data_IF_232560325523
#
_entry.id   IF_232560325523
#
_cell.length_a   1.000
_cell.length_b   1.000
_cell.length_c   1.000
_cell.angle_alpha   90.00
_cell.angle_beta   90.00
_cell.angle_gamma   90.00
#
_symmetry.space_group_name_H-M   'P 1'
#
loop_
_entity.id
_entity.type
_entity.pdbx_description
1 polymer ?
#
# COMPACT_ATOMS: atom_id res chain seq x y z
N UNK A 1 -10.32 -8.93 12.99
CA UNK A 1 -10.12 -7.88 14.09
C UNK A 1 -8.58 -8.25 14.70
N UNK A 2 -7.80 -7.58 13.99
CA UNK A 2 -6.54 -8.25 15.27
C UNK A 2 -6.90 -7.74 16.92
N UNK A 3 -7.04 -8.26 17.43
CA UNK A 3 -6.78 -7.61 19.39
C UNK A 3 -5.79 -7.49 19.11
N UNK A 4 -5.51 -6.24 20.13
CA UNK A 4 -4.67 -5.96 20.90
C UNK A 4 -3.58 -7.02 21.39
N UNK A 5 -4.64 -8.24 22.43
CA UNK A 5 -3.58 -10.26 22.75
C UNK A 5 -2.93 -10.31 21.43
N UNK A 6 -3.57 -10.39 20.03
CA UNK A 6 -3.27 -11.09 19.03
C UNK A 6 -1.93 -10.56 18.85
N UNK A 7 -1.72 -8.89 18.36
CA UNK A 7 -0.68 -8.26 18.52
C UNK A 7 0.52 -8.58 19.33
N UNK A 8 -0.02 -8.59 20.49
CA UNK A 8 1.12 -8.74 21.70
C UNK A 8 1.81 -10.41 21.42
N UNK A 9 1.15 -11.26 21.10
CA UNK A 9 1.01 -12.38 21.06
C UNK A 9 2.46 -13.30 19.90
N UNK A 10 2.11 -12.42 18.61
CA UNK A 10 3.07 -12.40 17.49
C UNK A 10 4.25 -11.61 17.92
N UNK A 11 4.33 -10.54 18.39
CA UNK A 11 5.87 -9.72 19.13
C UNK A 11 6.54 -11.19 20.08
N UNK A 12 5.49 -11.37 21.09
CA UNK A 12 6.54 -12.43 21.91
C UNK A 12 7.05 -13.59 20.87
N UNK A 13 5.88 -13.95 20.38
CA UNK A 13 6.28 -15.43 19.48
C UNK A 13 7.59 -15.12 18.66
N UNK A 14 8.27 -13.85 17.99
CA UNK A 14 8.93 -13.68 16.90
C UNK A 14 10.02 -13.02 17.66
N UNK A 15 10.14 -12.52 19.29
CA UNK A 15 10.66 -12.56 19.75
C UNK A 15 12.22 -14.05 20.40
N UNK A 16 10.80 -14.54 20.79
CA UNK A 16 11.50 -16.76 21.41
C UNK A 16 11.95 -16.62 19.85
N UNK A 17 11.59 -17.01 19.09
CA UNK A 17 12.29 -17.19 17.85
C UNK A 17 13.50 -16.98 17.57
N UNK A 18 13.55 -15.76 17.64
CA UNK A 18 14.89 -14.91 17.62
C UNK A 18 16.08 -15.07 18.36
N UNK A 19 15.25 -14.88 20.09
CA UNK A 19 16.23 -15.45 20.96
C UNK A 19 16.89 -16.80 21.04
N UNK A 20 16.11 -17.56 20.49
CA UNK A 20 16.36 -19.24 20.70
C UNK A 20 17.55 -19.40 20.13
N UNK A 21 17.96 -18.44 18.73
CA UNK A 21 19.25 -18.21 17.56
C UNK A 21 19.30 -19.69 16.70
N UNK A 22 18.05 -19.94 16.16
CA UNK A 22 18.30 -21.19 15.76
C UNK A 22 18.17 -21.07 14.19
N UNK A 23 17.75 -19.61 13.66
CA UNK A 23 17.79 -18.92 12.68
C UNK A 23 19.27 -18.67 11.85
N UNK A 24 19.25 -18.76 10.65
CA UNK A 24 20.79 -18.37 10.07
C UNK A 24 20.74 -16.65 10.23
N UNK A 25 21.82 -15.95 9.71
CA UNK A 25 22.11 -14.89 10.04
C UNK A 25 20.83 -13.75 9.24
N UNK A 26 20.92 -14.25 7.75
CA UNK A 26 20.01 -13.80 7.07
C UNK A 26 18.43 -13.65 7.53
N UNK A 27 18.11 -14.63 7.84
CA UNK A 27 16.32 -14.67 8.21
C UNK A 27 16.33 -14.18 9.56
N UNK A 28 17.46 -14.40 10.55
CA UNK A 28 17.53 -13.23 11.73
C UNK A 28 17.30 -11.60 11.27
N UNK A 29 18.69 -11.66 10.75
CA UNK A 29 18.03 -10.05 10.34
C UNK A 29 16.68 -9.41 9.89
N UNK A 30 16.17 -10.08 9.44
CA UNK A 30 14.56 -9.84 8.56
C UNK A 30 13.53 -10.13 10.03
N UNK A 31 13.99 -11.27 10.71
CA UNK A 31 13.09 -11.32 11.72
C UNK A 31 13.08 -10.31 12.65
N UNK A 32 14.43 -9.58 12.69
CA UNK A 32 14.56 -8.22 13.14
C UNK A 32 14.24 -7.32 13.17
N UNK A 33 13.86 -7.16 11.42
CA UNK A 33 13.33 -6.23 10.95
C UNK A 33 12.00 -6.08 11.36
N UNK A 34 11.37 -7.09 11.01
CA UNK A 34 10.05 -7.22 11.24
C UNK A 34 9.31 -7.22 12.62
N UNK A 35 10.19 -7.43 13.77
CA UNK A 35 10.06 -7.17 15.11
C UNK A 35 10.26 -5.94 15.27
N UNK A 36 11.15 -5.04 14.21
CA UNK A 36 11.19 -3.37 14.82
C UNK A 36 9.95 -2.74 14.60
N UNK A 37 9.55 -3.50 13.36
CA UNK A 37 8.46 -2.90 12.74
C UNK A 37 7.41 -3.05 12.92
N UNK A 38 6.76 -4.30 13.75
CA UNK A 38 5.74 -4.36 14.79
C UNK A 38 5.63 -3.77 16.33
N UNK A 39 6.80 -3.19 16.52
CA UNK A 39 6.91 -2.50 17.79
C UNK A 39 7.49 -0.88 17.67
N UNK A 40 7.21 -0.45 16.11
CA UNK A 40 7.71 0.96 16.38
C UNK A 40 6.11 1.81 16.19
N UNK A 41 6.11 3.15 16.61
CA UNK A 41 4.83 3.25 16.27
C UNK A 41 5.03 4.14 14.62
N UNK A 42 3.28 4.22 14.23
CA UNK A 42 3.18 4.41 13.52
C UNK A 42 3.21 6.09 12.95
N UNK A 43 4.12 6.53 12.13
CA UNK A 43 4.13 7.88 11.96
C UNK A 43 3.36 8.66 11.22
N UNK A 44 2.50 9.73 11.85
CA UNK A 44 1.50 10.57 10.89
C UNK A 44 2.56 12.28 10.98
N UNK A 45 2.79 12.25 9.85
CA UNK A 45 3.44 13.08 9.19
C UNK A 45 2.68 14.46 8.77
N UNK A 46 2.48 15.94 9.60
CA UNK A 46 1.88 16.69 9.29
C UNK A 46 2.92 18.10 8.60
N UNK A 47 2.93 18.36 7.20
CA UNK A 47 3.73 18.71 6.74
C UNK A 47 2.72 20.41 5.49
N UNK A 48 3.51 20.66 5.26
CA UNK A 48 3.15 22.36 4.41
C UNK A 48 2.96 23.80 4.98
N UNK A 49 2.93 24.32 4.36
CA UNK A 49 3.24 26.17 4.98
C UNK A 49 1.84 26.56 5.85
N UNK A 50 0.87 25.71 5.79
CA UNK A 50 0.07 26.32 6.72
C UNK A 50 0.25 25.90 8.29
N UNK A 51 0.14 26.99 9.16
CA UNK A 51 0.49 26.26 10.19
C UNK A 51 -0.63 26.33 11.51
N UNK A 52 -1.41 27.20 11.20
CA UNK A 52 -2.56 26.51 11.93
C UNK A 52 -3.63 25.48 11.34
N UNK A 53 -3.69 25.09 10.39
CA UNK A 53 -4.10 24.02 9.75
C UNK A 53 -3.52 22.32 10.54
N UNK A 54 -1.85 22.52 10.48
CA UNK A 54 -1.41 21.67 11.13
C UNK A 54 -1.71 21.84 12.52
N UNK A 55 -1.87 22.30 13.58
CA UNK A 55 -1.94 22.71 14.80
C UNK A 55 -3.39 22.64 14.73
N UNK A 56 -4.28 22.65 14.36
CA UNK A 56 -5.42 22.11 14.26
C UNK A 56 -5.51 20.28 14.42
N UNK A 57 -5.02 20.22 13.31
CA UNK A 57 -5.64 18.69 12.61
C UNK A 57 -4.46 17.95 13.38
N UNK A 58 -3.52 18.28 14.29
CA UNK A 58 -2.74 17.84 15.62
C UNK A 58 -3.63 17.51 16.52
N UNK A 59 -4.08 18.26 17.07
CA UNK A 59 -4.98 18.12 18.10
C UNK A 59 -6.50 17.55 17.95
N UNK A 60 -7.33 17.03 17.05
CA UNK A 60 -7.97 16.55 16.71
C UNK A 60 -7.43 15.14 16.23
N UNK A 61 -6.56 14.98 15.49
CA UNK A 61 -5.77 13.72 15.38
C UNK A 61 -5.41 12.70 17.24
N UNK A 62 -4.87 13.49 17.96
CA UNK A 62 -4.43 13.46 19.12
C UNK A 62 -5.83 13.13 19.77
N UNK A 63 -6.49 13.61 19.96
CA UNK A 63 -7.91 13.89 20.45
C UNK A 63 -8.68 12.27 20.08
N UNK A 64 -7.98 11.25 18.87
CA UNK A 64 -9.34 10.17 18.26
C UNK A 64 -7.78 9.09 18.97
N UNK A 65 -7.10 9.13 19.15
CA UNK A 65 -6.39 7.80 19.93
C UNK A 65 -6.10 6.66 19.44
N UNK A 66 -5.70 7.16 17.36
CA UNK A 66 -5.30 6.24 17.34
C UNK A 66 -4.13 4.91 17.35
N UNK A 67 -4.04 3.63 17.21
CA UNK A 67 -3.12 2.59 17.35
C UNK A 67 -1.98 3.29 17.27
N UNK A 68 -0.87 3.16 18.23
CA UNK A 68 0.40 3.03 17.76
C UNK A 68 0.73 4.24 17.07
N UNK A 69 0.02 5.37 16.97
CA UNK A 69 0.10 6.76 16.03
C UNK A 69 0.92 7.85 16.87
N UNK A 70 2.22 8.11 16.41
CA UNK A 70 2.96 9.36 16.74
C UNK A 70 2.14 10.54 15.31
N UNK A 71 1.64 11.02 15.68
CA UNK A 71 1.81 12.72 15.31
C UNK A 71 2.50 13.54 15.38
N UNK A 72 3.31 14.16 14.30
CA UNK A 72 4.82 14.99 13.73
C UNK A 72 4.51 16.08 13.36
N UNK A 73 4.49 17.00 14.06
CA UNK A 73 5.01 18.64 13.17
C UNK A 73 5.68 18.96 12.20
N UNK A 74 6.10 18.87 11.39
CA UNK A 74 7.29 19.10 10.38
C UNK A 74 6.97 21.03 9.92
N UNK A 75 8.29 21.40 9.90
CA UNK A 75 8.30 22.58 9.46
C UNK A 75 8.20 22.37 8.16
N UNK A 76 7.60 23.60 7.81
CA UNK A 76 7.95 23.82 5.84
C UNK A 76 9.49 24.77 5.12
N UNK A 77 9.61 23.86 4.00
CA UNK A 77 11.11 24.33 3.76
C UNK A 77 12.27 24.00 4.56
N UNK A 78 12.37 23.00 6.07
CA UNK A 78 13.48 22.39 6.35
C UNK A 78 13.65 21.07 5.41
N UNK A 79 15.16 20.55 5.88
CA UNK A 79 15.46 19.11 5.02
C UNK A 79 14.01 18.16 5.67
N UNK A 80 13.30 17.88 4.82
CA UNK A 80 12.29 17.23 5.60
C UNK A 80 13.03 15.62 5.22
N UNK A 81 13.14 15.07 6.29
CA UNK A 81 12.98 13.13 5.76
C UNK A 81 12.45 12.25 5.82
N UNK A 82 11.64 11.97 4.35
CA UNK A 82 10.16 11.40 4.56
C UNK A 82 11.23 10.13 4.69
N UNK A 83 11.87 9.54 5.56
CA UNK A 83 12.04 8.06 5.32
C UNK A 83 11.52 7.51 6.33
N UNK A 84 11.16 8.32 7.49
CA UNK A 84 10.46 7.96 8.97
C UNK A 84 9.02 8.28 9.18
N UNK A 85 8.26 8.96 7.87
CA UNK A 85 7.03 9.22 7.42
C UNK A 85 6.17 7.59 7.18
N UNK A 86 5.20 7.64 7.57
CA UNK A 86 4.02 6.43 7.39
C UNK A 86 3.13 6.85 6.39
N UNK A 87 2.53 7.93 6.67
CA UNK A 87 1.65 8.32 6.61
C UNK A 87 2.00 10.31 6.58
N UNK A 88 1.68 10.59 5.12
CA UNK A 88 1.97 12.39 5.03
C UNK A 88 0.40 13.02 5.06
N UNK A 89 0.36 14.14 5.95
CA UNK A 89 -1.03 15.28 5.59
C UNK A 89 -0.10 16.32 5.16
N UNK A 90 -0.36 16.67 4.04
CA UNK A 90 0.12 18.09 3.55
C UNK A 90 -0.97 18.94 3.51
N UNK A 91 -0.70 19.96 4.17
CA UNK A 91 -1.68 21.35 5.03
C UNK A 91 -1.11 22.36 4.09
N UNK A 92 -1.72 22.84 3.20
CA UNK A 92 -1.61 23.79 2.21
C UNK A 92 -2.83 24.79 2.66
N UNK A 93 -2.77 25.82 1.76
CA UNK A 93 -3.80 26.52 1.20
C UNK A 93 -4.55 26.21 -0.45
N UNK A 94 -3.10 26.56 -1.21
CA UNK A 94 -3.22 26.56 -2.71
C UNK A 94 -2.34 25.44 -3.47
N UNK A 95 -1.59 24.69 -2.79
CA UNK A 95 -0.32 23.74 -3.66
C UNK A 95 0.00 24.15 -4.69
N UNK A 96 1.14 25.51 -4.47
CA UNK A 96 1.85 25.99 -5.00
C UNK A 96 2.93 25.23 -5.93
N UNK A 97 3.76 25.82 -6.91
CA UNK A 97 4.84 25.33 -7.48
C UNK A 97 5.92 25.31 -6.26
N UNK A 98 6.73 26.00 -5.57
CA UNK A 98 7.52 25.54 -4.81
C UNK A 98 6.77 24.05 -3.39
N UNK A 99 5.65 24.17 -3.24
CA UNK A 99 5.36 22.74 -2.90
C UNK A 99 5.55 21.45 -3.39
N UNK A 100 5.19 21.52 -4.59
CA UNK A 100 4.86 20.55 -5.94
C UNK A 100 6.52 20.23 -5.69
N UNK A 101 7.51 20.78 -5.84
CA UNK A 101 9.14 20.97 -5.95
C UNK A 101 9.48 20.15 -4.96
N UNK A 102 9.25 20.52 -3.48
CA UNK A 102 9.70 19.15 -2.41
C UNK A 102 8.95 18.31 -2.66
N UNK A 103 7.38 17.92 -2.54
CA UNK A 103 6.62 16.86 -2.97
C UNK A 103 7.12 15.62 -4.04
N UNK A 104 7.40 16.39 -5.04
CA UNK A 104 8.21 15.39 -5.97
C UNK A 104 9.61 14.81 -4.92
N UNK A 105 10.33 14.88 -4.15
CA UNK A 105 11.28 14.50 -3.59
C UNK A 105 10.87 13.29 -2.72
N UNK A 106 9.34 13.70 -2.29
CA UNK A 106 9.04 12.17 -1.73
C UNK A 106 8.58 10.96 -2.25
N UNK A 107 8.78 10.08 -1.32
CA UNK A 107 9.21 8.91 -2.07
C UNK A 107 7.99 7.88 -2.28
N UNK A 108 7.25 7.18 -3.37
CA UNK A 108 6.32 6.77 -3.62
C UNK A 108 5.35 6.24 -2.43
N UNK A 109 6.32 5.48 -2.30
CA UNK A 109 5.47 4.79 -0.74
C UNK A 109 4.75 5.53 0.05
N UNK A 110 4.98 7.28 0.02
CA UNK A 110 4.59 8.02 0.84
C UNK A 110 3.41 8.91 0.53
N UNK A 111 3.88 8.98 -0.99
CA UNK A 111 2.74 9.36 -1.83
C UNK A 111 1.22 8.88 -1.81
N UNK A 112 1.75 7.03 -2.21
CA UNK A 112 0.44 6.23 -2.06
C UNK A 112 -0.19 6.33 -0.62
N UNK A 113 0.90 7.30 0.54
CA UNK A 113 -0.30 7.47 1.63
C UNK A 113 -0.49 8.62 2.13
N UNK A 114 -0.45 9.65 1.07
CA UNK A 114 -0.63 11.04 1.14
C UNK A 114 -1.78 11.72 1.33
N UNK A 115 -2.06 12.54 1.90
CA UNK A 115 -3.22 13.52 1.54
C UNK A 115 -2.72 14.94 1.31
N UNK A 116 -3.97 15.34 0.03
CA UNK A 116 -3.65 16.85 0.33
C UNK A 116 -4.57 17.50 1.18
N UNK A 117 -4.16 18.13 1.96
CA UNK A 117 -5.66 18.61 3.07
C UNK A 117 -5.92 20.24 2.73
N UNK A 118 -6.05 20.88 1.50
CA UNK A 118 -6.44 22.57 2.14
C UNK A 118 -7.05 23.00 3.20
N UNK A 119 -6.69 24.05 3.32
CA UNK A 119 -7.62 24.16 4.37
C UNK A 119 -7.90 25.67 4.52
N UNK A 120 -8.65 26.25 4.99
CA UNK A 120 -8.88 27.72 5.10
C UNK A 120 -10.05 28.04 6.39
N UNK A 121 -10.64 29.44 7.02
CA UNK A 121 -10.91 29.85 7.91
C UNK A 121 -12.35 29.79 7.52
N UNK A 122 -12.89 29.89 6.51
CA UNK A 122 -14.62 29.80 6.29
C UNK A 122 -14.52 28.54 4.95
N UNK A 123 -16.07 28.14 4.69
CA UNK A 123 -16.25 26.80 3.59
C UNK A 123 -16.32 27.44 2.42
N UNK A 124 -16.82 28.63 2.33
CA UNK A 124 -16.67 29.91 1.09
C UNK A 124 -15.07 29.88 0.06
N UNK A 125 -14.42 29.44 1.00
CA UNK A 125 -13.05 29.73 0.48
C UNK A 125 -12.56 29.10 -0.36
N UNK A 126 -13.25 27.65 -0.82
CA UNK A 126 -13.34 26.58 -1.09
C UNK A 126 -14.23 26.83 -2.43
N UNK A 127 -13.85 27.43 -3.45
CA UNK A 127 -14.68 28.03 -4.54
C UNK A 127 -14.38 26.75 -5.60
N UNK A 128 -15.15 26.23 -6.05
CA UNK A 128 -15.32 25.07 -7.45
C UNK A 128 -14.20 24.84 -7.94
N UNK A 129 -13.65 25.98 -8.55
CA UNK A 129 -12.70 25.94 -9.54
C UNK A 129 -11.34 25.82 -8.99
N UNK A 130 -10.74 25.74 -7.44
CA UNK A 130 -10.12 25.94 -6.71
C UNK A 130 -10.20 24.45 -6.42
N UNK A 131 -10.93 23.82 -5.86
CA UNK A 131 -11.61 21.89 -5.65
C UNK A 131 -11.24 21.25 -6.91
N UNK A 132 -11.31 21.73 -8.11
CA UNK A 132 -11.49 21.12 -9.05
C UNK A 132 -9.40 20.74 -9.14
N UNK A 133 -9.05 22.16 -9.41
CA UNK A 133 -7.77 22.43 -9.56
C UNK A 133 -6.51 21.58 -8.67
N UNK A 134 -7.03 21.72 -7.41
CA UNK A 134 -6.37 20.55 -6.37
C UNK A 134 -7.08 19.05 -6.66
N UNK A 135 -8.15 19.04 -7.07
CA UNK A 135 -8.44 17.76 -7.15
C UNK A 135 -7.66 16.87 -8.52
N UNK A 136 -7.60 17.36 -9.49
CA UNK A 136 -6.68 17.04 -10.33
C UNK A 136 -4.96 16.61 -10.01
N UNK A 137 -4.15 17.49 -8.93
CA UNK A 137 -3.16 17.89 -8.29
C UNK A 137 -3.56 16.45 -7.56
N UNK A 138 -4.42 16.05 -6.77
CA UNK A 138 -4.84 14.80 -6.09
C UNK A 138 -4.56 13.83 -6.48
N UNK A 139 -5.58 13.57 -7.91
CA UNK A 139 -5.27 12.26 -8.30
C UNK A 139 -4.50 11.72 -8.92
N UNK A 140 -2.98 12.93 -9.17
CA UNK A 140 -2.15 12.57 -10.28
C UNK A 140 -0.88 11.79 -8.71
N UNK A 141 -0.63 12.70 -7.39
CA UNK A 141 0.32 12.74 -6.88
C UNK A 141 0.05 12.09 -5.10
N UNK A 142 -1.11 12.26 -5.38
CA UNK A 142 -1.55 11.89 -3.56
C UNK A 142 -2.85 10.58 -3.22
N UNK A 143 -3.04 10.18 -2.04
CA UNK A 143 -3.77 9.47 -2.10
C UNK A 143 -5.61 10.12 -2.16
N UNK A 144 -5.22 11.25 -1.66
CA UNK A 144 -7.12 11.72 -1.68
C UNK A 144 -6.56 13.29 -0.90
N UNK A 145 -7.70 13.51 -1.46
CA UNK A 145 -8.29 15.04 -1.29
C UNK A 145 -9.27 15.70 0.04
N UNK A 146 -8.56 15.88 1.01
CA UNK A 146 -10.13 16.49 2.12
C UNK A 146 -9.93 18.13 2.62
N UNK A 147 -10.52 18.92 2.12
CA UNK A 147 -10.70 20.17 2.38
C UNK A 147 -11.23 20.03 3.54
N UNK A 148 -10.43 21.06 4.69
CA UNK A 148 -11.22 21.32 5.69
C UNK A 148 -11.33 22.71 6.13
N UNK A 149 -12.27 23.09 7.22
CA UNK A 149 -12.23 24.37 7.83
C UNK A 149 -11.75 24.36 9.05
N UNK A 150 -10.50 25.05 8.98
CA UNK A 150 -10.09 25.04 10.63
C UNK A 150 -10.48 25.66 11.60
N UNK A 151 -10.53 25.44 12.93
CA UNK A 151 -11.56 26.27 14.29
C UNK A 151 -12.92 25.24 14.21
N UNK A 152 -13.17 24.36 13.82
CA UNK A 152 -14.51 24.16 13.48
C UNK A 152 -14.48 23.00 14.78
N UNK A 153 -16.15 23.26 15.47
CA UNK A 153 -16.16 22.33 16.57
C UNK A 153 -16.88 21.03 16.28
N UNK A 154 -17.03 19.70 16.97
CA UNK A 154 -17.28 18.65 16.52
C UNK A 154 -18.70 18.63 16.00
N UNK A 155 -19.89 20.16 16.96
CA UNK A 155 -20.99 20.09 15.98
C UNK A 155 -21.48 21.09 15.22
N UNK A 156 -20.37 21.56 14.50
CA UNK A 156 -20.16 22.07 13.60
C UNK A 156 -20.64 21.45 12.30
N UNK A 157 -21.76 21.71 11.25
CA UNK A 157 -21.72 20.81 9.80
C UNK A 157 -20.22 20.68 9.04
N UNK A 158 -19.10 21.55 9.17
CA UNK A 158 -18.47 21.10 8.91
C UNK A 158 -17.11 20.34 9.01
N UNK A 159 -17.34 19.73 10.16
CA UNK A 159 -16.35 18.89 10.95
C UNK A 159 -16.90 17.47 10.33
N UNK A 160 -17.94 17.26 9.45
CA UNK A 160 -18.25 15.93 8.80
C UNK A 160 -16.39 15.73 8.01
N UNK A 161 -16.26 16.83 7.04
CA UNK A 161 -15.14 17.09 6.75
C UNK A 161 -14.04 16.52 7.37
N UNK A 162 -13.38 16.75 8.60
CA UNK A 162 -12.51 16.25 9.45
C UNK A 162 -12.74 15.32 9.81
N UNK A 163 -13.79 14.57 10.09
CA UNK A 163 -14.46 13.56 10.59
C UNK A 163 -14.12 12.45 9.28
N UNK A 164 -14.26 13.03 7.84
CA UNK A 164 -13.83 11.81 6.62
C UNK A 164 -12.03 11.83 7.03
N UNK A 165 -11.48 12.92 6.80
CA UNK A 165 -10.37 12.79 6.35
C UNK A 165 -9.75 11.80 7.80
N UNK A 166 -9.98 12.08 9.41
CA UNK A 166 -10.00 10.95 10.31
C UNK A 166 -9.84 9.85 10.29
N UNK A 167 -11.14 9.35 9.75
CA UNK A 167 -11.76 8.42 9.53
C UNK A 167 -10.72 7.50 8.32
N UNK A 168 -10.39 8.15 7.18
CA UNK A 168 -9.28 7.25 6.17
C UNK A 168 -7.55 7.44 6.79
N UNK A 169 -7.36 8.27 7.79
CA UNK A 169 -5.84 8.38 8.67
C UNK A 169 -6.26 6.93 9.16
N UNK A 170 -7.73 6.68 10.04
CA UNK A 170 -7.29 5.80 10.85
C UNK A 170 -7.32 4.35 9.96
N UNK A 171 -8.43 4.45 8.87
CA UNK A 171 -8.22 3.11 8.12
C UNK A 171 -7.01 2.90 7.54
N UNK A 172 -6.05 3.80 6.92
CA UNK A 172 -5.05 3.51 6.63
C UNK A 172 -3.94 2.84 7.91
N UNK A 173 -3.53 3.67 9.00
CA UNK A 173 -3.14 3.16 10.06
C UNK A 173 -3.28 1.45 10.11
N UNK A 174 -4.76 1.01 10.07
CA UNK A 174 -5.01 -0.03 10.68
C UNK A 174 -4.40 -1.07 9.65
N UNK A 175 -4.54 -0.86 8.01
CA UNK A 175 -4.25 -1.32 6.97
C UNK A 175 -2.42 -1.45 7.39
N UNK A 176 -1.90 -0.60 7.30
CA UNK A 176 -0.91 -0.63 8.06
C UNK A 176 -0.42 -1.89 8.85
N UNK A 177 -1.08 -1.60 10.14
CA UNK A 177 -0.57 -2.42 11.13
C UNK A 177 -0.84 -3.86 10.89
N UNK A 178 -1.78 -4.36 10.27
CA UNK A 178 -2.51 -5.85 9.36
C UNK A 178 -1.25 -5.93 9.12
N UNK A 179 -0.80 -5.42 7.82
CA UNK A 179 0.06 -5.69 7.18
C UNK A 179 1.23 -6.38 7.24
N UNK A 180 1.41 -5.31 8.99
CA UNK A 180 2.83 -5.58 9.66
C UNK A 180 2.90 -7.42 10.32
N UNK A 181 1.56 -7.09 10.41
CA UNK A 181 0.97 -8.21 11.70
C UNK A 181 1.17 -9.76 10.43
N UNK A 182 0.31 -9.39 8.92
CA UNK A 182 0.53 -10.79 8.17
C UNK A 182 1.70 -10.83 7.87
N UNK A 183 2.74 -9.84 7.51
CA UNK A 183 4.36 -10.08 7.16
C UNK A 183 5.05 -10.75 8.53
N UNK A 184 4.35 -10.56 9.75
CA UNK A 184 5.24 -11.51 11.02
C UNK A 184 4.75 -12.84 11.25
N UNK A 185 3.21 -12.79 10.38
CA UNK A 185 2.64 -14.24 10.92
C UNK A 185 3.15 -15.29 9.90
N UNK A 186 3.61 -14.78 8.45
CA UNK A 186 4.48 -15.19 7.27
C UNK A 186 5.81 -15.80 7.94
N UNK A 187 6.66 -14.87 8.37
CA UNK A 187 7.73 -15.14 8.58
C UNK A 187 7.54 -16.19 9.96
N UNK A 188 6.80 -16.10 10.91
CA UNK A 188 6.46 -17.57 12.10
C UNK A 188 6.41 -18.29 11.43
N UNK A 189 5.21 -18.64 10.33
CA UNK A 189 4.72 -20.31 9.67
C UNK A 189 6.33 -20.41 9.04
N UNK A 190 6.77 -19.61 7.95
CA UNK A 190 8.58 -20.31 7.49
C UNK A 190 9.79 -20.81 8.49
N UNK A 191 9.81 -20.39 9.41
CA UNK A 191 10.53 -20.42 10.06
C UNK A 191 10.47 -21.49 11.58
N UNK A 192 9.24 -21.27 12.12
CA UNK A 192 8.70 -22.29 13.23
C UNK A 192 9.07 -23.54 12.53
N UNK A 193 9.39 -24.35 13.35
CA UNK A 193 9.99 -26.05 13.75
C UNK A 193 11.14 -26.34 12.26
N UNK A 194 11.86 -25.22 12.44
CA UNK A 194 13.22 -25.34 11.76
C UNK A 194 13.99 -25.60 12.35
N UNK A 195 14.43 -26.67 13.41
CA UNK A 195 15.51 -26.94 13.85
C UNK A 195 17.04 -26.43 12.88
N UNK A 196 17.60 -25.70 13.64
CA UNK A 196 19.35 -25.20 13.45
C UNK A 196 19.58 -26.35 12.84
N UNK A 197 19.76 -26.60 11.56
CA UNK A 197 20.94 -27.11 11.00
C UNK A 197 22.64 -27.38 11.57
N UNK A 198 22.72 -28.36 11.85
CA UNK A 198 24.11 -28.14 12.77
C UNK A 198 24.97 -26.85 12.36
N UNK A 199 25.72 -26.30 13.21
CA UNK A 199 27.09 -25.48 12.53
C UNK A 199 27.80 -26.05 11.77
N UNK A 200 27.60 -25.59 10.33
CA UNK A 200 28.31 -26.34 9.23
C UNK A 200 30.08 -26.10 9.51
N UNK A 201 30.62 -27.62 9.94
CA UNK A 201 31.91 -27.48 9.90
C UNK A 201 32.56 -26.62 9.34
N UNK A 202 33.22 -25.81 9.28
CA UNK A 202 34.13 -24.66 8.43
C UNK A 202 34.49 -25.38 7.35
N UNK A 203 33.26 -24.90 6.44
CA UNK A 203 33.56 -25.66 4.97
C UNK A 203 34.71 -24.74 4.21
N UNK A 204 36.19 -25.13 3.94
CA UNK A 204 37.43 -24.01 3.53
C UNK A 204 36.56 -23.48 2.10
N UNK A 205 36.96 -21.82 2.29
CA UNK A 205 36.33 -21.46 1.05
C UNK A 205 36.08 -21.64 -0.12
N UNK A 206 34.89 -21.93 -0.06
CA UNK A 206 34.13 -22.02 -1.61
C UNK A 206 34.45 -21.10 -2.35
N UNK A 207 34.49 -21.24 -3.76
CA UNK A 207 34.60 -20.43 -4.47
C UNK A 207 33.08 -19.60 -4.55
N UNK A 208 33.16 -18.49 -4.93
CA UNK A 208 31.32 -17.49 -4.77
C UNK A 208 30.92 -18.83 -5.55
N UNK A 209 29.75 -19.57 -5.27
CA UNK A 209 28.62 -19.99 -6.08
C UNK A 209 27.79 -18.78 -6.56
N UNK A 210 28.08 -18.43 -7.39
CA UNK A 210 27.25 -17.76 -8.60
C UNK A 210 26.06 -18.13 -9.13
N UNK A 211 25.08 -17.51 -7.51
CA UNK A 211 23.27 -17.47 -7.88
C UNK A 211 22.50 -16.33 -7.80
N UNK A 212 23.09 -14.87 -9.08
CA UNK A 212 22.56 -14.59 -9.38
C UNK A 212 22.68 -14.25 -10.54
N UNK A 213 22.78 -15.19 -11.72
CA UNK A 213 23.02 -15.09 -13.18
C UNK A 213 22.05 -14.14 -13.73
N UNK A 214 22.07 -13.17 -14.65
CA UNK A 214 21.21 -12.39 -15.40
C UNK A 214 20.04 -13.16 -16.09
N UNK A 215 20.28 -14.73 -16.45
CA UNK A 215 19.48 -15.35 -17.14
C UNK A 215 18.39 -16.02 -16.40
N UNK A 216 18.31 -15.89 -14.90
CA UNK A 216 17.29 -16.63 -13.93
C UNK A 216 16.11 -14.70 -13.91
N UNK A 217 16.55 -13.83 -13.61
CA UNK A 217 16.18 -12.08 -13.60
C UNK A 217 15.49 -11.98 -15.29
N UNK A 218 16.37 -12.03 -16.37
CA UNK A 218 15.34 -11.88 -17.33
C UNK A 218 14.43 -13.01 -18.10
N UNK A 219 14.44 -14.01 -17.30
CA UNK A 219 13.68 -15.00 -17.18
C UNK A 219 11.97 -14.88 -16.91
N UNK A 220 12.01 -14.20 -15.58
CA UNK A 220 11.30 -13.97 -14.50
C UNK A 220 10.82 -12.27 -14.99
N UNK A 221 11.88 -11.71 -15.57
CA UNK A 221 10.87 -10.44 -16.46
C UNK A 221 10.22 -10.62 -17.41
N UNK A 222 10.78 -12.02 -18.21
CA UNK A 222 9.40 -12.04 -19.04
C UNK A 222 8.54 -12.42 -19.21
N UNK A 223 8.75 -13.37 -17.88
CA UNK A 223 7.11 -13.53 -17.49
C UNK A 223 5.95 -12.27 -17.09
N UNK A 224 6.70 -11.90 -16.38
CA UNK A 224 6.16 -9.93 -16.01
C UNK A 224 5.33 -9.23 -17.56
N UNK A 225 6.25 -9.40 -18.12
CA UNK A 225 5.88 -8.93 -19.58
C UNK A 225 4.74 -9.50 -20.17
N UNK A 226 5.36 -11.07 -20.39
CA UNK A 226 4.09 -11.51 -21.44
C UNK A 226 2.52 -11.74 -20.78
N UNK A 227 2.63 -11.85 -19.54
CA UNK A 227 1.49 -11.30 -18.25
C UNK A 227 0.73 -9.68 -18.69
N UNK A 228 1.58 -8.66 -18.67
CA UNK A 228 1.13 -7.29 -18.99
C UNK A 228 0.56 -7.54 -20.28
N UNK A 229 0.91 -7.74 -21.10
CA UNK A 229 0.84 -8.15 -22.42
C UNK A 229 -0.63 -8.94 -22.63
N UNK A 230 -0.89 -9.72 -22.07
CA UNK A 230 -2.11 -10.12 -21.72
C UNK A 230 -3.21 -9.63 -21.39
N UNK A 231 -2.88 -8.91 -20.53
CA UNK A 231 -3.77 -7.65 -19.47
C UNK A 231 -4.14 -6.84 -20.21
N UNK A 232 -3.56 -6.32 -21.03
CA UNK A 232 -3.23 -4.97 -21.84
C UNK A 232 -4.08 -5.13 -23.13
N UNK A 233 -3.92 -6.52 -23.53
CA UNK A 233 -4.82 -6.83 -24.83
C UNK A 233 -6.40 -7.14 -24.01
N UNK A 234 -6.56 -7.02 -23.09
CA UNK A 234 -8.30 -7.27 -22.66
C UNK A 234 -8.43 -6.30 -22.59
N UNK A 235 -7.99 -5.16 -21.61
CA UNK A 235 -8.17 -4.06 -20.90
C UNK A 235 -8.89 -3.55 -22.09
N UNK A 236 -7.97 -2.83 -23.19
CA UNK A 236 -8.54 -2.60 -24.44
C UNK A 236 -9.96 -2.64 -24.77
N UNK A 237 -10.36 -3.91 -24.42
CA UNK A 237 -12.36 -4.36 -24.75
C UNK A 237 -12.72 -3.97 -23.51
N UNK A 238 -12.43 -3.60 -22.58
CA UNK A 238 -13.28 -3.06 -21.40
C UNK A 238 -13.28 -1.33 -21.58
N UNK A 239 -12.39 -0.67 -22.26
CA UNK A 239 -12.79 0.89 -23.00
C UNK A 239 -14.16 1.22 -23.33
N UNK A 240 -14.78 0.79 -24.29
CA UNK A 240 -15.65 0.94 -24.94
C UNK A 240 -17.10 0.62 -23.71
N UNK A 241 -17.13 -0.22 -22.72
CA UNK A 241 -17.96 -0.24 -21.70
C UNK A 241 -17.96 1.08 -20.64
N UNK A 242 -16.81 1.16 -20.07
CA UNK A 242 -17.01 1.87 -18.98
C UNK A 242 -18.18 3.02 -19.22
N UNK A 243 -18.53 3.59 -20.50
CA UNK A 243 -19.45 4.69 -20.46
C UNK A 243 -21.13 4.19 -20.13
N UNK A 244 -21.14 2.66 -20.01
CA UNK A 244 -22.43 1.99 -20.20
C UNK A 244 -22.92 1.19 -19.11
N UNK A 245 -24.31 1.93 -18.71
CA UNK A 245 -24.64 1.56 -17.37
C UNK A 245 -26.02 0.76 -17.62
N UNK A 246 -26.13 -0.48 -18.74
CA UNK A 246 -26.94 -1.51 -18.81
C UNK A 246 -26.33 -2.44 -18.26
N UNK A 247 -27.20 -3.98 -16.99
CA UNK A 247 -26.60 -5.17 -16.80
C UNK A 247 -25.96 -6.01 -17.79
N UNK A 248 -26.27 -5.44 -18.75
CA UNK A 248 -25.44 -6.37 -20.07
C UNK A 248 -23.91 -5.91 -19.85
N UNK A 249 -23.89 -4.65 -19.61
CA UNK A 249 -22.52 -4.30 -19.85
C UNK A 249 -21.88 -4.49 -18.61
N UNK A 250 -22.11 -4.28 -17.27
CA UNK A 250 -21.93 -5.46 -16.19
C UNK A 250 -21.19 -6.65 -16.12
N UNK A 251 -22.09 -7.67 -16.89
CA UNK A 251 -22.11 -9.30 -17.19
C UNK A 251 -20.76 -9.00 -18.39
N UNK A 252 -20.44 -8.29 -19.22
CA UNK A 252 -19.32 -8.45 -20.10
C UNK A 252 -18.49 -7.95 -19.20
N UNK A 253 -17.99 -6.40 -18.27
CA UNK A 253 -16.92 -6.13 -17.97
C UNK A 253 -16.76 -7.43 -16.76
N UNK A 254 -17.77 -8.62 -16.28
CA UNK A 254 -17.00 -9.47 -15.31
C UNK A 254 -16.74 -10.82 -16.10
N UNK A 255 -16.87 -11.02 -17.05
CA UNK A 255 -16.72 -11.75 -18.50
C UNK A 255 -15.12 -11.49 -18.83
N UNK A 256 -15.13 -10.26 -19.07
CA UNK A 256 -13.64 -9.97 -19.44
C UNK A 256 -12.44 -9.97 -18.57
N UNK A 257 -13.11 -9.39 -17.48
CA UNK A 257 -12.40 -9.46 -16.10
C UNK A 257 -11.55 -11.26 -15.89
N UNK A 258 -12.56 -12.02 -15.82
CA UNK A 258 -11.99 -13.47 -15.55
C UNK A 258 -11.04 -13.75 -16.82
N UNK A 259 -11.71 -13.67 -17.86
CA UNK A 259 -11.02 -13.73 -19.31
C UNK A 259 -9.31 -13.51 -19.37
N UNK A 260 -9.41 -12.41 -18.56
CA UNK A 260 -8.09 -11.71 -18.00
C UNK A 260 -7.34 -12.15 -17.41
N UNK A 261 -7.82 -12.14 -16.26
CA UNK A 261 -7.45 -13.07 -14.82
C UNK A 261 -7.24 -14.60 -15.13
N UNK A 262 -7.49 -15.04 -15.56
CA UNK A 262 -7.33 -16.44 -15.52
C UNK A 262 -5.87 -16.40 -17.48
N UNK A 263 -5.91 -15.78 -18.45
CA UNK A 263 -4.70 -15.45 -18.79
C UNK A 263 -3.78 -15.22 -18.22
N UNK A 264 -3.76 -14.09 -17.44
CA UNK A 264 -2.69 -14.14 -16.47
C UNK A 264 -2.02 -15.19 -15.88
N UNK A 265 -2.83 -15.84 -15.06
CA UNK A 265 -3.00 -16.93 -14.21
C UNK A 265 -2.33 -18.34 -14.86
N UNK A 266 -2.78 -18.62 -16.21
CA UNK A 266 -1.84 -19.27 -16.94
C UNK A 266 -0.05 -18.74 -17.36
N UNK A 267 -0.30 -17.72 -17.99
CA UNK A 267 1.53 -17.58 -17.63
C UNK A 267 2.22 -17.92 -16.77
N UNK A 268 1.88 -17.61 -15.62
CA UNK A 268 2.11 -17.58 -14.05
C UNK A 268 2.62 -19.13 -13.53
N UNK A 269 1.45 -19.93 -14.43
CA UNK A 269 1.40 -21.79 -14.11
C UNK A 269 2.42 -22.18 -14.47
N UNK A 270 2.40 -21.65 -16.11
CA UNK A 270 3.32 -22.88 -17.28
C UNK A 270 4.86 -21.86 -16.89
N UNK A 271 5.14 -21.18 -15.84
CA UNK A 271 6.47 -20.74 -15.86
C UNK A 271 6.98 -22.13 -14.83
N UNK A 272 7.96 -22.84 -15.58
CA UNK A 272 8.99 -23.71 -14.53
C UNK A 272 10.04 -22.60 -13.18
N UNK A 273 9.84 -21.61 -12.90
CA UNK A 273 10.74 -20.83 -11.98
C UNK A 273 10.01 -20.97 -11.19
N UNK A 274 11.16 -21.36 -9.65
CA UNK A 274 11.19 -21.54 -8.56
C UNK A 274 12.06 -20.40 -7.27
N UNK A 275 12.00 -19.05 -7.91
CA UNK A 275 12.51 -18.18 -7.02
C UNK A 275 11.12 -17.91 -6.29
N UNK A 276 12.33 -17.54 -5.02
CA UNK A 276 10.77 -17.67 -3.81
C UNK A 276 9.46 -16.26 -4.21
N UNK A 277 10.49 -15.34 -4.54
CA UNK A 277 9.48 -13.94 -4.89
C UNK A 277 8.46 -14.39 -6.00
N UNK A 278 8.98 -14.91 -6.65
CA UNK A 278 8.15 -15.23 -7.74
C UNK A 278 6.83 -16.03 -7.62
N UNK A 279 7.34 -17.32 -6.74
CA UNK A 279 6.35 -18.02 -6.32
C UNK A 279 5.21 -17.48 -5.54
N UNK A 280 5.61 -16.82 -4.25
CA UNK A 280 4.59 -15.53 -3.68
C UNK A 280 3.50 -14.44 -4.79
N UNK A 281 4.56 -14.32 -5.68
CA UNK A 281 3.42 -13.34 -6.75
C UNK A 281 2.65 -14.71 -7.48
N UNK A 282 3.09 -15.40 -7.88
CA UNK A 282 2.46 -16.68 -8.63
C UNK A 282 1.22 -16.78 -8.07
N UNK A 283 1.17 -17.00 -6.63
CA UNK A 283 0.14 -17.70 -5.75
C UNK A 283 -1.20 -16.22 -5.49
N UNK A 284 -0.03 -15.33 -5.07
CA UNK A 284 -1.33 -14.25 -5.30
C UNK A 284 -1.76 -14.17 -6.66
N UNK A 285 -1.75 -14.18 -7.65
CA UNK A 285 -2.49 -14.15 -9.11
C UNK A 285 -3.26 -14.99 -9.20
N UNK A 286 -3.15 -16.40 -8.82
CA UNK A 286 -3.84 -17.64 -8.66
C UNK A 286 -5.01 -17.02 -7.69
N UNK A 287 -4.69 -16.92 -6.70
CA UNK A 287 -5.88 -16.62 -5.73
C UNK A 287 -6.91 -15.34 -6.48
N UNK A 288 -6.37 -14.34 -6.87
CA UNK A 288 -6.83 -13.16 -7.14
C UNK A 288 -7.62 -13.69 -8.52
N UNK A 289 -7.19 -14.13 -9.58
CA UNK A 289 -8.24 -15.46 -10.53
C UNK A 289 -9.17 -15.96 -9.95
N UNK A 290 -9.24 -16.48 -8.75
CA UNK A 290 -10.25 -17.34 -7.95
C UNK A 290 -11.36 -16.12 -7.64
N UNK A 291 -10.93 -15.19 -7.22
CA UNK A 291 -11.95 -14.24 -6.41
C UNK A 291 -12.55 -13.48 -7.39
N UNK A 292 -11.65 -13.25 -8.82
CA UNK A 292 -12.43 -12.37 -10.00
C UNK A 292 -13.84 -13.48 -10.70
N UNK A 293 -13.37 -14.76 -10.53
CA UNK A 293 -14.14 -15.91 -10.79
C UNK A 293 -15.50 -15.58 -9.64
N UNK A 294 -15.30 -15.71 -8.87
CA UNK A 294 -16.53 -15.73 -7.69
C UNK A 294 -16.87 -14.27 -8.01
N UNK A 295 -16.88 -13.18 -8.14
CA UNK A 295 -16.85 -11.86 -7.98
C UNK A 295 -18.44 -11.64 -9.87
N UNK A 296 -17.17 -12.99 -11.19
CA UNK A 296 -18.45 -13.20 -12.09
C UNK A 296 -19.96 -14.14 -11.96
N UNK A 297 -19.76 -14.86 -10.96
CA UNK A 297 -20.87 -15.62 -10.22
C UNK A 297 -21.91 -15.02 -9.78
N UNK A 298 -21.17 -13.92 -8.65
CA UNK A 298 -22.21 -13.00 -7.88
C UNK A 298 -23.01 -12.09 -8.84
N UNK A 299 -22.37 -11.38 -9.85
CA UNK A 299 -23.20 -10.56 -11.31
C UNK A 299 -22.64 -9.00 -10.00
N UNK A 300 -23.73 -8.17 -11.03
CA UNK A 300 -23.75 -6.97 -10.85
C UNK A 300 -22.62 -5.50 -10.44
N UNK A 301 -22.81 -4.51 -9.90
CA UNK A 301 -22.52 -3.35 -10.79
C UNK A 301 -21.24 -3.57 -9.48
N UNK A 302 -21.17 -4.09 -7.93
CA UNK A 302 -20.27 -3.93 -6.89
C UNK A 302 -19.05 -4.94 -7.09
N UNK A 303 -19.55 -6.37 -7.64
CA UNK A 303 -18.39 -7.23 -8.10
C UNK A 303 -17.67 -6.92 -9.15
N UNK A 304 -18.31 -6.33 -10.25
CA UNK A 304 -17.62 -5.83 -11.34
C UNK A 304 -16.47 -4.60 -11.20
N UNK A 305 -16.85 -3.55 -10.09
CA UNK A 305 -15.62 -2.86 -9.74
C UNK A 305 -14.97 -2.95 -8.93
N UNK A 306 -14.86 -4.23 -8.43
CA UNK A 306 -14.08 -5.10 -7.27
C UNK A 306 -12.80 -5.77 -8.21
N UNK A 307 -13.59 -6.31 -9.32
CA UNK A 307 -13.17 -7.54 -9.99
C UNK A 307 -11.81 -6.62 -10.94
N UNK A 308 -12.59 -5.19 -11.66
CA UNK A 308 -11.87 -4.39 -12.44
C UNK A 308 -10.28 -3.87 -11.79
N UNK A 309 -10.92 -3.69 -10.00
CA UNK A 309 -10.00 -2.78 -9.15
C UNK A 309 -8.99 -4.06 -9.03
N UNK A 310 -9.45 -5.27 -8.56
CA UNK A 310 -8.36 -6.16 -8.45
C UNK A 310 -7.26 -6.20 -9.54
N UNK A 311 -7.64 -6.18 -10.91
CA UNK A 311 -7.33 -6.39 -12.16
C UNK A 311 -5.77 -4.73 -12.45
N UNK A 312 -6.50 -3.89 -11.96
CA UNK A 312 -5.31 -2.99 -12.00
C UNK A 312 -4.04 -3.04 -10.61
N UNK A 313 -4.67 -3.81 -9.85
CA UNK A 313 -3.98 -4.04 -8.24
C UNK A 313 -2.43 -5.03 -9.00
N UNK A 314 -3.27 -5.97 -10.01
CA UNK A 314 -2.43 -6.69 -10.23
C UNK A 314 -1.39 -6.53 -10.98
N UNK A 315 -1.91 -5.59 -12.12
CA UNK A 315 -0.75 -4.75 -13.01
C UNK A 315 -0.13 -4.06 -12.66
N UNK A 316 -0.54 -3.22 -11.25
CA UNK A 316 0.64 -2.25 -10.46
C UNK A 316 1.76 -3.03 -10.32
N UNK A 317 1.34 -4.61 -9.59
CA UNK A 317 2.38 -5.16 -9.12
C UNK A 317 3.54 -5.69 -10.01
N UNK A 318 2.70 -6.18 -11.17
CA UNK A 318 3.87 -6.50 -12.15
C UNK A 318 4.92 -5.45 -12.64
N UNK A 319 4.41 -4.04 -12.68
CA UNK A 319 5.04 -2.78 -13.03
C UNK A 319 6.39 -3.02 -12.15
N UNK A 320 5.37 -2.79 -10.99
CA UNK A 320 6.56 -2.51 -9.90
C UNK A 320 7.54 -3.71 -9.87
N UNK A 321 7.80 -4.98 -10.59
CA UNK A 321 8.05 -6.03 -10.53
C UNK A 321 9.44 -6.30 -11.91
N UNK A 322 9.16 -5.36 -12.86
CA UNK A 322 9.66 -5.50 -14.08
C UNK A 322 10.89 -3.83 -13.80
N UNK A 323 10.16 -2.83 -13.19
CA UNK A 323 11.21 -1.57 -12.77
C UNK A 323 12.21 -2.34 -11.99
N UNK A 324 11.89 -2.90 -10.91
CA UNK A 324 13.01 -3.68 -10.00
C UNK A 324 14.26 -4.09 -10.22
#
# INVERSE_FOLDING_TARGET
MIDIAGHKDICRQLRHLLDAGTLADEPRKTGERVLNRLSSDIYVVLLGPETEGKDYLQEVLAARALPRTEVRLVAWRDDVNFQDADICLWVTSGFEHAEAEQWQSAPDRLKDHGFLVPTADTDSAFGQARLTALGDIAAEEFYGLFPIVTGVGTTDPQWDRVEGLVREVANMVRLGVQADADTAQMFLRLHQGKEAGPPDPAVPPRPPSARDGPETREAVTGVYRTAQDALRHHIAALAPLVTASEDADVQRILSISQETSAAVADVFSSSPLRDPDFVEIRENMLSAADRILLMSLEGGVAPAVAAVTTLLQIRREMEVQIAC
#
